data_IF_227983221226
#
_entry.id   IF_227983221226
#
_cell.length_a   1.000
_cell.length_b   1.000
_cell.length_c   1.000
_cell.angle_alpha   90.00
_cell.angle_beta   90.00
_cell.angle_gamma   90.00
#
_symmetry.space_group_name_H-M   'P 1'
#
loop_
_entity.id
_entity.type
_entity.pdbx_description
1 polymer ?
#
# COMPACT_ATOMS: atom_id res chain seq x y z
N UNK A 1 -1.67 -8.04 -6.71
CA UNK A 1 -0.42 -7.75 -7.08
C UNK A 1 -0.64 -6.13 -7.55
N UNK A 2 0.17 -5.33 -7.51
CA UNK A 2 0.01 -4.20 -7.60
C UNK A 2 1.04 -4.13 -9.23
N UNK A 3 -0.44 -3.67 -10.08
CA UNK A 3 -0.33 -3.56 -11.74
C UNK A 3 0.06 -2.53 -11.75
N UNK A 4 1.36 -2.26 -12.63
CA UNK A 4 1.72 -1.19 -13.03
C UNK A 4 0.15 -0.23 -14.41
N UNK A 5 0.00 0.87 -14.38
CA UNK A 5 -1.49 1.36 -14.84
C UNK A 5 -0.57 1.86 -16.38
N UNK A 6 -0.06 1.04 -16.80
CA UNK A 6 -0.04 1.76 -18.26
C UNK A 6 -0.22 2.69 -18.86
N UNK A 7 -1.83 2.50 -18.92
CA UNK A 7 -2.96 3.57 -19.56
C UNK A 7 -3.68 4.12 -18.29
N UNK A 8 -3.37 5.53 -17.79
CA UNK A 8 -3.87 5.42 -16.53
C UNK A 8 -5.07 6.29 -16.98
N UNK A 9 -6.29 6.29 -15.83
CA UNK A 9 -7.11 7.48 -16.31
C UNK A 9 -6.96 9.22 -16.48
N UNK A 10 -7.39 9.76 -17.45
CA UNK A 10 -7.02 11.65 -17.73
C UNK A 10 -7.26 12.42 -16.58
N UNK A 11 -8.60 11.89 -15.83
CA UNK A 11 -8.75 12.32 -14.55
C UNK A 11 -7.32 12.40 -13.38
N UNK A 12 -6.41 11.39 -13.32
CA UNK A 12 -5.24 10.75 -12.68
C UNK A 12 -4.19 11.88 -12.99
N UNK A 13 -4.24 11.63 -14.26
CA UNK A 13 -3.32 12.47 -15.41
C UNK A 13 -3.13 13.62 -14.74
N UNK A 14 -4.35 14.27 -14.36
CA UNK A 14 -4.04 16.03 -14.39
C UNK A 14 -4.00 16.06 -13.15
N UNK A 15 -4.46 15.37 -12.07
CA UNK A 15 -4.32 15.49 -10.51
C UNK A 15 -2.96 15.15 -10.83
N UNK A 16 -2.35 14.28 -11.03
CA UNK A 16 -0.98 14.20 -11.02
C UNK A 16 0.28 15.81 -11.43
N UNK A 17 -1.22 16.00 -12.56
CA UNK A 17 -0.13 17.15 -13.59
C UNK A 17 -0.27 18.24 -12.21
N UNK A 18 -1.21 18.50 -11.57
CA UNK A 18 -1.78 19.98 -11.26
C UNK A 18 -1.05 19.76 -9.51
N UNK A 19 -0.56 18.62 -8.85
CA UNK A 19 -0.58 18.38 -7.51
C UNK A 19 0.41 17.88 -7.22
N UNK A 20 0.28 16.73 -7.58
CA UNK A 20 1.82 15.78 -7.21
C UNK A 20 2.89 16.28 -7.84
N UNK A 21 3.13 16.87 -9.21
CA UNK A 21 4.31 16.51 -10.52
C UNK A 21 4.74 18.09 -9.54
N UNK A 22 4.18 19.35 -9.73
CA UNK A 22 4.48 20.73 -9.05
C UNK A 22 4.98 20.45 -7.37
N UNK A 23 4.03 19.94 -6.68
CA UNK A 23 5.29 19.32 -5.20
C UNK A 23 6.07 18.73 -4.97
N UNK A 24 6.17 17.26 -6.57
CA UNK A 24 7.68 16.69 -5.90
C UNK A 24 8.88 17.41 -6.56
N UNK A 25 8.69 18.19 -7.97
CA UNK A 25 9.59 19.13 -7.96
C UNK A 25 10.06 20.35 -7.27
N UNK A 26 9.21 21.01 -6.43
CA UNK A 26 9.46 21.88 -5.55
C UNK A 26 9.94 20.92 -3.99
N UNK A 27 9.58 20.03 -3.78
CA UNK A 27 10.65 19.25 -2.50
C UNK A 27 12.37 19.22 -3.36
N UNK A 28 12.44 18.59 -4.43
CA UNK A 28 13.54 17.74 -5.05
C UNK A 28 14.47 18.92 -5.58
N UNK A 29 13.70 20.59 -6.06
CA UNK A 29 14.86 21.54 -6.08
C UNK A 29 14.86 22.09 -4.96
N UNK A 30 14.40 22.32 -4.13
CA UNK A 30 14.45 22.99 -2.37
C UNK A 30 15.42 21.77 -1.60
N UNK A 31 15.61 21.01 -1.63
CA UNK A 31 16.78 19.92 -1.59
C UNK A 31 18.12 19.93 -2.26
N UNK A 32 18.29 19.89 -3.75
CA UNK A 32 19.18 20.03 -4.20
C UNK A 32 19.60 21.86 -4.19
N UNK A 33 19.20 22.58 -3.98
CA UNK A 33 19.51 23.99 -3.61
C UNK A 33 20.14 23.81 -2.18
N UNK A 34 19.56 23.50 -1.17
CA UNK A 34 19.99 23.20 0.13
C UNK A 34 21.35 22.97 0.09
N UNK A 35 21.57 21.63 -0.79
CA UNK A 35 22.44 21.18 -0.95
C UNK A 35 23.69 21.88 -1.61
N UNK A 36 23.52 22.16 -2.48
CA UNK A 36 24.27 22.74 -4.03
C UNK A 36 24.62 23.80 -3.60
N UNK A 37 23.53 24.98 -3.16
CA UNK A 37 23.80 26.31 -3.20
C UNK A 37 23.44 27.08 -4.37
N UNK A 38 23.55 26.10 -5.79
CA UNK A 38 23.14 26.83 -6.76
C UNK A 38 21.75 27.16 -7.43
N UNK A 39 21.03 28.03 -6.54
CA UNK A 39 19.87 28.61 -6.56
C UNK A 39 18.97 28.85 -8.52
N UNK A 40 20.02 29.66 -9.05
CA UNK A 40 19.84 29.96 -10.35
C UNK A 40 19.37 28.94 -10.86
N UNK A 41 19.92 27.87 -10.55
CA UNK A 41 19.45 26.23 -11.79
C UNK A 41 18.24 26.21 -11.53
N UNK A 42 17.88 26.16 -9.81
CA UNK A 42 17.04 25.34 -9.13
C UNK A 42 16.07 26.36 -9.93
N UNK A 43 15.93 27.55 -10.24
CA UNK A 43 15.15 28.53 -10.53
C UNK A 43 14.22 28.52 -11.70
N UNK A 44 15.39 27.84 -12.72
CA UNK A 44 15.43 27.31 -14.13
C UNK A 44 14.64 26.45 -14.04
N UNK A 45 15.00 25.39 -13.83
CA UNK A 45 14.39 23.63 -13.34
C UNK A 45 12.95 24.13 -13.04
N UNK A 46 12.40 24.97 -11.68
CA UNK A 46 11.09 24.95 -11.81
C UNK A 46 10.07 25.68 -12.70
N UNK A 47 10.53 26.71 -13.42
CA UNK A 47 10.02 27.27 -14.48
C UNK A 47 9.75 26.28 -15.36
N UNK A 48 11.01 25.20 -15.57
CA UNK A 48 10.91 24.34 -16.78
C UNK A 48 9.36 23.55 -16.38
N UNK A 49 9.48 22.92 -15.06
CA UNK A 49 8.48 21.84 -14.26
C UNK A 49 7.35 21.99 -14.51
N UNK A 50 7.26 24.18 -14.04
CA UNK A 50 5.86 24.55 -14.08
C UNK A 50 5.14 25.06 -15.48
N UNK A 51 5.86 24.73 -16.80
CA UNK A 51 5.17 24.66 -18.16
C UNK A 51 5.00 23.33 -18.35
N UNK A 52 5.55 22.80 -18.24
CA UNK A 52 5.44 20.73 -18.03
C UNK A 52 4.16 20.98 -17.49
N UNK A 53 3.84 20.89 -15.79
CA UNK A 53 2.79 20.78 -15.62
C UNK A 53 1.40 21.24 -15.91
N UNK A 54 1.47 22.90 -16.38
CA UNK A 54 0.07 23.55 -16.98
C UNK A 54 -0.22 22.46 -18.28
N UNK A 55 1.12 22.16 -18.94
CA UNK A 55 0.73 21.59 -20.67
C UNK A 55 0.05 20.03 -20.26
N UNK A 56 0.57 19.71 -19.05
CA UNK A 56 0.35 18.29 -18.49
C UNK A 56 -1.98 18.29 -18.33
N UNK A 57 -1.65 19.71 -17.82
CA UNK A 57 -2.65 19.46 -17.18
C UNK A 57 -3.96 19.78 -18.17
N UNK A 58 -3.52 20.80 -19.30
CA UNK A 58 -4.69 21.09 -20.82
C UNK A 58 -4.25 19.91 -21.95
N UNK A 59 -2.94 19.01 -21.55
CA UNK A 59 -2.99 18.19 -22.65
C UNK A 59 -2.46 16.64 -21.81
N UNK A 60 -3.30 16.10 -20.93
CA UNK A 60 -2.93 14.73 -20.36
C UNK A 60 -2.39 13.82 -20.71
N UNK A 61 -2.28 13.05 -22.10
CA UNK A 61 -1.32 12.26 -22.92
C UNK A 61 -0.15 12.97 -22.38
N UNK A 62 0.48 14.34 -22.60
CA UNK A 62 1.78 14.40 -22.46
C UNK A 62 2.52 13.68 -21.20
N UNK A 63 2.03 14.30 -20.12
CA UNK A 63 2.50 13.66 -18.78
C UNK A 63 2.56 11.96 -18.56
N UNK A 64 1.40 11.31 -19.25
CA UNK A 64 1.82 10.09 -19.50
C UNK A 64 3.02 9.33 -19.24
N UNK A 65 4.31 9.60 -20.26
CA UNK A 65 5.45 8.92 -19.70
C UNK A 65 6.66 9.44 -18.31
N UNK A 66 6.05 10.31 -18.03
CA UNK A 66 6.42 11.33 -16.85
C UNK A 66 5.89 10.20 -15.51
N UNK A 67 5.00 10.15 -15.65
CA UNK A 67 3.75 9.71 -14.47
C UNK A 67 4.06 7.90 -14.63
N UNK A 68 3.76 7.57 -15.54
CA UNK A 68 4.60 6.18 -15.40
C UNK A 68 6.07 5.73 -15.49
N UNK A 69 7.28 6.63 -15.39
CA UNK A 69 8.35 6.42 -15.16
C UNK A 69 8.68 6.70 -13.36
N UNK A 70 8.02 7.69 -12.94
CA UNK A 70 7.74 7.80 -11.71
C UNK A 70 7.20 6.52 -10.68
N UNK A 71 5.76 6.33 -11.30
CA UNK A 71 5.46 5.31 -11.00
C UNK A 71 5.91 4.06 -11.00
N UNK A 72 6.79 3.43 -12.19
CA UNK A 72 7.81 2.39 -11.98
C UNK A 72 9.05 2.60 -10.96
N UNK A 73 9.59 3.80 -11.11
CA UNK A 73 10.59 4.32 -9.90
C UNK A 73 10.35 3.62 -8.95
N UNK A 74 9.57 4.21 -8.10
CA UNK A 74 8.27 4.03 -6.78
C UNK A 74 8.13 3.25 -6.17
N UNK A 75 7.90 1.76 -7.51
CA UNK A 75 7.42 0.26 -7.55
C UNK A 75 8.04 -0.37 -6.50
N UNK A 76 8.92 -0.09 -6.46
CA UNK A 76 9.86 -1.01 -5.06
C UNK A 76 9.87 -0.23 -3.86
N UNK A 77 9.88 0.96 -3.99
CA UNK A 77 9.78 1.36 -2.48
C UNK A 77 8.00 1.02 -1.68
N UNK A 78 7.23 0.94 -2.40
CA UNK A 78 5.79 0.41 -1.95
C UNK A 78 5.72 -1.18 -1.86
N UNK A 79 6.36 -1.39 -2.94
CA UNK A 79 6.66 -3.22 -2.41
C UNK A 79 7.57 -2.95 -0.87
N UNK A 80 8.27 -2.56 -0.76
CA UNK A 80 9.00 -2.72 0.59
C UNK A 80 8.38 -2.19 1.23
N UNK A 81 7.57 -1.25 1.56
CA UNK A 81 7.00 -0.49 2.50
C UNK A 81 5.89 -1.67 2.91
N UNK A 82 5.17 -2.09 2.24
CA UNK A 82 4.23 -3.28 2.34
C UNK A 82 4.83 -4.20 3.20
N UNK A 83 5.55 -5.13 2.65
CA UNK A 83 5.97 -6.10 3.31
C UNK A 83 6.74 -5.75 4.73
N UNK A 84 7.34 -4.75 4.75
CA UNK A 84 7.74 -4.37 6.11
C UNK A 84 6.70 -3.57 7.58
N UNK A 85 5.46 -3.31 6.57
CA UNK A 85 4.20 -2.77 7.25
C UNK A 85 3.76 -3.98 8.03
N UNK A 86 3.16 -4.95 6.87
CA UNK A 86 2.54 -6.55 7.12
C UNK A 86 3.96 -7.33 8.45
N UNK A 87 5.13 -6.94 8.24
CA UNK A 87 6.24 -7.68 9.31
C UNK A 87 5.65 -7.25 10.57
N UNK A 88 5.59 -5.64 10.38
CA UNK A 88 5.27 -4.88 11.78
C UNK A 88 4.19 -5.46 12.53
N UNK A 89 2.90 -5.55 11.86
CA UNK A 89 1.76 -5.81 12.23
C UNK A 89 2.11 -6.99 12.68
N UNK A 90 2.72 -8.24 11.92
CA UNK A 90 2.66 -9.38 12.46
C UNK A 90 3.35 -9.63 13.64
N UNK A 91 4.86 -8.87 13.54
CA UNK A 91 6.01 -9.84 15.09
C UNK A 91 5.03 -8.72 15.94
N UNK A 92 4.87 -7.42 15.23
CA UNK A 92 4.76 -6.31 17.03
C UNK A 92 3.32 -6.10 17.80
N UNK A 93 2.55 -6.90 17.03
CA UNK A 93 1.21 -7.00 17.21
C UNK A 93 0.59 -8.36 17.91
N UNK A 94 0.75 -9.08 16.09
CA UNK A 94 0.02 -10.25 16.45
C UNK A 94 0.54 -11.16 17.25
N UNK A 95 2.26 -11.42 17.07
CA UNK A 95 2.79 -12.16 17.81
C UNK A 95 3.03 -12.00 19.55
N UNK A 96 3.33 -10.95 19.38
CA UNK A 96 3.07 -10.68 21.44
C UNK A 96 1.80 -11.30 22.00
N UNK A 97 0.34 -10.52 21.46
CA UNK A 97 -0.86 -11.29 21.43
C UNK A 97 -0.81 -12.93 21.51
N UNK A 98 -0.42 -13.53 20.63
CA UNK A 98 -0.14 -14.85 20.49
C UNK A 98 0.44 -15.17 21.95
N UNK A 99 1.75 -14.82 21.91
CA UNK A 99 2.87 -15.28 23.15
C UNK A 99 2.14 -14.69 24.42
N UNK A 100 1.39 -14.15 24.94
CA UNK A 100 0.42 -13.53 25.98
C UNK A 100 -0.38 -15.06 25.92
N UNK A 101 -0.91 -15.10 24.95
CA UNK A 101 -2.24 -16.31 25.30
C UNK A 101 -1.61 -17.32 25.67
N UNK A 102 -0.17 -17.77 24.84
CA UNK A 102 -0.12 -19.14 25.21
C UNK A 102 0.78 -18.72 26.49
N UNK A 103 1.43 -17.73 27.03
CA UNK A 103 1.68 -17.96 28.56
C UNK A 103 0.34 -17.95 29.18
N UNK A 104 -0.70 -17.15 29.41
CA UNK A 104 -1.87 -17.43 30.17
C UNK A 104 -2.34 -18.66 30.02
N UNK A 105 -1.74 -19.72 28.94
CA UNK A 105 -2.39 -21.11 28.78
C UNK A 105 -3.91 -20.69 28.36
N UNK A 106 -4.47 -19.74 27.58
CA UNK A 106 -5.73 -19.85 27.12
C UNK A 106 -5.04 -20.30 25.29
N UNK A 107 -5.99 -21.19 25.04
CA UNK A 107 -5.53 -22.20 23.78
C UNK A 107 -7.11 -22.21 23.36
N UNK A 108 -7.50 -20.72 22.20
CA UNK A 108 -8.41 -20.42 21.89
C UNK A 108 -9.00 -21.27 20.89
N UNK A 109 -7.57 -21.76 20.14
CA UNK A 109 -7.60 -22.10 18.75
C UNK A 109 -7.82 -24.00 18.63
N UNK A 110 -7.38 -24.43 20.39
CA UNK A 110 -7.27 -25.47 20.74
C UNK A 110 -6.57 -26.65 20.05
N UNK A 111 -5.08 -26.18 19.64
CA UNK A 111 -4.22 -26.61 19.23
C UNK A 111 -3.40 -27.64 19.86
N UNK A 112 -3.57 -27.74 21.12
CA UNK A 112 -3.39 -28.76 22.09
C UNK A 112 -4.25 -30.57 21.44
N UNK A 113 -2.85 -31.19 20.79
CA UNK A 113 -3.70 -32.53 21.02
C UNK A 113 -4.63 -33.05 22.08
N UNK A 114 -5.70 -33.47 21.87
CA UNK A 114 -6.35 -34.05 23.03
C UNK A 114 -5.38 -35.31 23.31
N UNK A 115 -5.73 -35.92 24.30
CA UNK A 115 -5.35 -37.15 24.53
C UNK A 115 -5.88 -38.34 24.24
N UNK A 116 -6.74 -38.39 22.65
CA UNK A 116 -6.89 -39.25 21.83
C UNK A 116 -6.16 -39.08 20.64
N UNK A 117 -6.66 -39.95 19.54
CA UNK A 117 -5.72 -40.18 18.44
C UNK A 117 -6.53 -39.30 17.02
N UNK A 118 -7.36 -38.39 17.44
CA UNK A 118 -8.25 -38.01 17.19
C UNK A 118 -8.45 -36.04 17.21
N UNK A 119 -8.09 -35.00 16.56
CA UNK A 119 -9.05 -33.71 16.35
C UNK A 119 -10.77 -33.53 16.46
N UNK A 120 -10.92 -34.67 15.70
CA UNK A 120 -12.50 -34.77 15.50
C UNK A 120 -13.09 -34.06 16.95
N UNK A 121 -13.61 -32.92 16.55
CA UNK A 121 -14.82 -32.31 17.49
C UNK A 121 -16.28 -32.72 17.32
N UNK A 122 -17.13 -33.15 18.06
CA UNK A 122 -18.08 -33.55 18.26
C UNK A 122 -19.32 -32.50 18.07
N UNK A 123 -19.87 -32.04 16.65
CA UNK A 123 -20.36 -31.20 16.74
C UNK A 123 -21.64 -30.98 17.76
N UNK A 124 -21.32 -29.76 18.90
CA UNK A 124 -22.13 -29.35 20.01
C UNK A 124 -23.52 -28.80 19.37
N UNK A 125 -24.26 -30.05 19.72
CA UNK A 125 -25.87 -29.92 19.21
C UNK A 125 -26.41 -30.54 18.35
N UNK A 126 -27.85 -31.41 18.89
CA UNK A 126 -28.35 -32.00 17.71
C UNK A 126 -29.02 -31.13 17.43
N UNK A 127 -28.83 -30.79 16.32
CA UNK A 127 -29.45 -29.79 15.04
C UNK A 127 -30.76 -31.40 14.95
N UNK A 128 -32.07 -30.90 15.21
CA UNK A 128 -33.45 -31.97 14.72
C UNK A 128 -33.08 -32.15 13.38
N UNK A 129 -33.29 -32.94 12.70
CA UNK A 129 -33.26 -32.98 10.95
C UNK A 129 -33.69 -32.21 10.23
N UNK A 130 -34.91 -31.67 10.94
CA UNK A 130 -36.03 -31.03 10.13
C UNK A 130 -35.73 -29.62 9.93
N UNK A 131 -34.95 -29.05 11.32
CA UNK A 131 -34.12 -28.16 10.55
C UNK A 131 -33.20 -27.71 9.66
N UNK A 132 -32.81 -28.58 8.70
CA UNK A 132 -31.78 -28.63 8.04
C UNK A 132 -32.80 -27.74 6.85
N UNK A 133 -34.47 -28.86 6.62
CA UNK A 133 -35.01 -28.48 5.76
C UNK A 133 -35.76 -26.98 6.12
N UNK A 134 -35.65 -26.31 6.66
CA UNK A 134 -35.91 -25.21 7.06
C UNK A 134 -35.10 -23.60 6.51
N UNK A 135 -33.83 -24.15 6.03
CA UNK A 135 -33.23 -22.71 4.91
C UNK A 135 -33.40 -22.74 4.01
N UNK A 136 -34.38 -22.20 3.21
CA UNK A 136 -34.92 -21.20 2.43
C UNK A 136 -34.64 -20.11 2.14
#
# INVERSE_FOLDING_TARGET
MISVQWNPERKQLRQFAAIWFPAFCACVGWMVGRKTGHWAGVEIAWAVCGVVAVAGFFHPPLIRPVFVGLILATFPIGWVVSHVLLGAIFYGVVTPIGLILRLTGHDPLLLKAPAGNSLWKTPVGKTDPASYLRQN
#
